data_IF_026516191996
#
_entry.id   IF_026516191996
#
_cell.length_a   1.000
_cell.length_b   1.000
_cell.length_c   1.000
_cell.angle_alpha   90.00
_cell.angle_beta   90.00
_cell.angle_gamma   90.00
#
_symmetry.space_group_name_H-M   'P 1'
#
loop_
_entity.id
_entity.type
_entity.pdbx_description
1 polymer ?
#
# COMPACT_ATOMS: atom_id res chain seq x y z
N UNK A 1 14.92 -16.51 1.86
CA UNK A 1 15.66 -14.44 1.98
C UNK A 1 14.54 -13.98 1.23
N UNK A 2 14.23 -13.09 1.84
CA UNK A 2 12.91 -12.24 1.12
C UNK A 2 13.83 -11.04 0.54
N UNK A 3 13.70 -10.48 -0.89
CA UNK A 3 14.24 -9.48 -1.43
C UNK A 3 13.68 -7.97 -1.01
N UNK A 4 14.59 -7.08 -0.44
CA UNK A 4 13.44 -5.29 -0.47
C UNK A 4 14.21 -4.94 -1.96
N UNK A 5 12.72 -3.66 -2.13
CA UNK A 5 13.47 -3.17 -3.06
C UNK A 5 13.00 -1.66 -2.90
N UNK A 6 13.23 -0.45 -3.09
CA UNK A 6 13.09 0.82 -2.61
C UNK A 6 12.50 1.26 -3.97
N UNK A 7 11.51 1.85 -4.11
CA UNK A 7 11.11 2.55 -5.41
C UNK A 7 10.41 3.63 -5.18
N UNK A 8 10.52 5.10 -6.04
CA UNK A 8 9.98 6.85 -5.87
C UNK A 8 8.27 5.80 -6.37
N UNK A 9 7.21 6.54 -5.65
CA UNK A 9 6.13 6.05 -5.05
C UNK A 9 5.58 7.85 -5.16
N UNK A 10 3.95 7.84 -6.12
CA UNK A 10 2.80 8.70 -5.85
C UNK A 10 1.76 8.53 -4.89
N UNK A 11 1.67 9.18 -3.91
CA UNK A 11 0.27 9.45 -2.85
C UNK A 11 -0.52 9.94 -3.41
N UNK A 12 -2.21 9.14 -3.82
CA UNK A 12 -3.51 9.64 -3.91
C UNK A 12 -3.89 10.17 -2.78
N UNK A 13 -4.30 10.99 -2.08
CA UNK A 13 -5.22 11.10 -0.99
C UNK A 13 -6.76 11.86 -1.20
N UNK A 14 -7.87 11.53 -1.31
CA UNK A 14 -8.87 12.17 -1.07
C UNK A 14 -9.78 11.96 0.17
N UNK A 15 -10.15 13.00 0.61
CA UNK A 15 -11.26 13.19 1.80
C UNK A 15 -12.32 14.36 1.38
N UNK A 16 -12.92 13.90 0.61
CA UNK A 16 -14.41 14.45 0.20
C UNK A 16 -15.63 13.83 0.57
N UNK A 17 -16.71 14.39 0.05
CA UNK A 17 -17.99 14.40 0.67
C UNK A 17 -18.10 12.92 -0.75
N UNK A 18 -17.64 12.89 -1.90
CA UNK A 18 -17.98 12.18 -2.85
C UNK A 18 -17.04 10.31 -2.69
N UNK A 19 -16.18 11.22 -2.34
CA UNK A 19 -15.11 10.62 -2.90
C UNK A 19 -14.27 10.35 -1.76
N UNK A 20 -13.63 9.39 -1.17
CA UNK A 20 -12.61 8.82 0.25
C UNK A 20 -11.66 7.46 -0.11
N UNK A 21 -10.11 7.78 -0.35
CA UNK A 21 -9.77 6.97 -0.63
C UNK A 21 -7.72 7.24 -0.13
N UNK A 22 -6.86 6.21 -0.19
CA UNK A 22 -5.55 6.51 -0.30
C UNK A 22 -4.72 5.36 -1.20
N UNK A 23 -4.64 5.64 -2.58
CA UNK A 23 -4.14 5.06 -3.73
C UNK A 23 -2.72 5.24 -3.32
N UNK A 24 -2.00 4.54 -3.78
CA UNK A 24 -0.36 4.38 -4.08
C UNK A 24 0.04 3.68 -5.34
N UNK A 25 0.64 5.00 -6.10
CA UNK A 25 1.50 4.49 -7.22
C UNK A 25 2.80 4.31 -7.45
N UNK A 26 3.44 2.98 -7.68
CA UNK A 26 4.94 2.57 -7.50
C UNK A 26 5.47 2.62 -8.44
N UNK A 27 6.93 2.94 -8.98
CA UNK A 27 7.42 3.75 -9.83
C UNK A 27 8.22 2.56 -10.18
N UNK A 28 7.75 1.86 -11.68
CA UNK A 28 8.41 0.83 -12.26
C UNK A 28 8.44 -0.59 -11.13
N UNK A 29 7.70 -1.10 -10.51
CA UNK A 29 7.32 -2.19 -9.22
C UNK A 29 5.82 -2.46 -9.99
N UNK A 30 5.45 -3.55 -9.99
CA UNK A 30 4.52 -4.17 -10.04
C UNK A 30 4.19 -5.56 -8.98
N UNK A 31 3.38 -5.15 -7.57
CA UNK A 31 3.39 -5.46 -6.28
C UNK A 31 2.55 -6.71 -6.83
N UNK A 32 3.41 -8.21 -6.56
CA UNK A 32 2.61 -9.41 -6.52
C UNK A 32 1.53 -10.04 -5.05
N UNK A 33 0.80 -11.14 -5.42
CA UNK A 33 0.39 -11.93 -3.75
C UNK A 33 1.62 -12.48 -3.17
N UNK A 34 1.13 -11.65 -1.67
CA UNK A 34 2.44 -12.22 -0.57
C UNK A 34 3.53 -11.22 -0.67
N UNK A 35 3.45 -9.98 -1.36
CA UNK A 35 4.67 -8.97 -1.81
C UNK A 35 3.74 -7.75 -0.58
N UNK A 36 4.98 -7.24 0.32
CA UNK A 36 4.29 -6.22 1.41
C UNK A 36 4.87 -4.81 0.90
N UNK A 37 4.34 -3.84 1.22
CA UNK A 37 4.54 -2.75 0.73
C UNK A 37 4.71 -2.25 1.68
N UNK A 38 5.59 -1.12 2.22
CA UNK A 38 5.84 -0.03 3.16
C UNK A 38 6.18 1.34 2.69
N UNK A 39 5.45 2.50 2.51
CA UNK A 39 5.54 3.88 2.44
C UNK A 39 6.01 4.45 3.43
N UNK A 40 7.25 5.42 2.73
CA UNK A 40 7.68 6.07 4.03
C UNK A 40 6.97 7.32 4.08
N UNK A 41 7.33 8.37 4.78
CA UNK A 41 6.93 9.86 4.98
C UNK A 41 5.47 10.35 4.52
N UNK A 42 4.52 9.26 4.24
CA UNK A 42 3.07 9.53 4.55
C UNK A 42 2.37 10.51 4.93
N UNK A 43 1.40 11.36 4.73
CA UNK A 43 0.56 11.98 5.87
C UNK A 43 0.10 11.15 6.46
N UNK A 44 -0.53 10.73 7.54
CA UNK A 44 -1.25 10.19 8.22
C UNK A 44 -2.90 10.76 8.06
N UNK A 45 -2.95 12.25 8.06
CA UNK A 45 -3.96 13.03 7.83
C UNK A 45 -4.43 14.12 6.79
N UNK A 46 -5.38 14.15 6.34
CA UNK A 46 -5.66 15.43 5.33
C UNK A 46 -7.27 15.56 5.60
N UNK A 47 -6.94 17.03 5.66
CA UNK A 47 -8.24 17.86 5.61
C UNK A 47 -9.47 17.47 4.72
N UNK A 48 -10.38 17.55 5.23
CA UNK A 48 -12.04 17.26 4.84
C UNK A 48 -12.04 17.91 3.82
N UNK A 49 -12.71 17.72 2.82
CA UNK A 49 -13.09 18.67 1.77
C UNK A 49 -11.86 19.08 0.70
N UNK A 50 -10.57 17.90 0.71
CA UNK A 50 -9.56 18.36 -0.04
C UNK A 50 -9.02 16.78 -0.50
N UNK A 51 -8.22 16.81 -2.04
CA UNK A 51 -7.49 15.85 -2.80
C UNK A 51 -6.09 16.63 -2.97
N UNK A 52 -4.99 15.63 -2.30
CA UNK A 52 -3.94 15.74 -2.60
C UNK A 52 -2.89 14.78 -2.80
N UNK A 53 -1.92 15.16 -3.80
CA UNK A 53 -0.88 14.36 -4.31
C UNK A 53 0.63 14.22 -3.57
N UNK A 54 1.35 13.29 -3.13
CA UNK A 54 2.23 13.64 -2.63
C UNK A 54 3.17 12.42 -3.30
N UNK A 55 4.31 13.30 -3.48
CA UNK A 55 5.55 12.23 -3.67
C UNK A 55 5.74 11.71 -2.55
N UNK A 56 6.27 10.18 -2.87
CA UNK A 56 7.20 9.36 -1.45
C UNK A 56 8.29 8.41 -1.97
N UNK A 57 8.80 7.89 -1.01
CA UNK A 57 9.05 6.34 -1.42
C UNK A 57 8.31 5.44 -0.89
N UNK A 58 8.66 4.23 -1.34
CA UNK A 58 7.82 2.98 -0.67
C UNK A 58 9.32 1.50 -0.82
N UNK A 59 8.88 0.75 -0.27
CA UNK A 59 10.18 -0.26 0.08
C UNK A 59 9.20 -1.70 0.03
N UNK A 60 9.61 -2.05 -1.50
CA UNK A 60 8.59 -3.50 -1.65
C UNK A 60 9.42 -4.56 -1.39
N UNK A 61 8.92 -5.43 -0.44
CA UNK A 61 9.13 -6.31 0.20
C UNK A 61 8.65 -7.85 -0.70
N UNK A 62 9.54 -8.72 -1.20
CA UNK A 62 9.03 -9.39 -2.26
C UNK A 62 8.91 -10.89 -1.67
N UNK A 63 7.81 -11.63 -1.66
CA UNK A 63 7.55 -13.14 -0.88
C UNK A 63 8.70 -14.01 -1.31
N UNK A 64 8.77 -15.01 -0.56
CA UNK A 64 9.55 -15.85 -0.67
C UNK A 64 8.44 -17.16 -2.20
N UNK A 65 9.38 -17.83 -2.68
CA UNK A 65 8.63 -19.01 -3.89
C UNK A 65 7.45 -19.36 -2.58
N UNK A 66 8.04 -20.26 -1.60
CA UNK A 66 7.24 -20.78 -0.62
C UNK A 66 5.84 -20.42 -0.30
N UNK A 67 6.29 -18.80 0.90
CA UNK A 67 5.02 -18.21 0.78
C UNK A 67 4.23 -17.68 -0.37
N UNK A 68 4.74 -17.50 -1.67
CA UNK A 68 3.98 -16.84 -2.76
C UNK A 68 2.70 -18.28 -3.24
N UNK A 69 4.31 -19.63 -3.41
CA UNK A 69 2.60 -20.80 -3.51
C UNK A 69 1.84 -20.82 -2.21
N UNK A 70 2.17 -20.79 -0.97
CA UNK A 70 0.91 -20.67 -0.03
C UNK A 70 -0.15 -19.86 -0.60
N UNK A 71 -0.10 -18.67 -0.57
CA UNK A 71 -0.89 -17.62 -0.81
C UNK A 71 -1.81 -18.40 -2.32
N UNK A 72 -1.68 -18.61 -3.08
CA UNK A 72 -1.59 -19.20 -4.05
C UNK A 72 -2.80 -20.78 -3.67
N UNK A 73 -2.47 -21.31 -2.77
CA UNK A 73 -3.02 -22.53 -2.88
C UNK A 73 -4.05 -22.62 -1.48
N UNK A 74 -3.95 -21.40 -0.68
CA UNK A 74 -5.00 -21.18 0.57
C UNK A 74 -6.02 -19.78 -0.30
N UNK A 75 -5.51 -19.10 -1.59
CA UNK A 75 -7.02 -18.37 -2.38
C UNK A 75 -7.26 -17.35 -1.61
N UNK A 76 -7.57 -17.63 0.05
CA UNK A 76 -8.56 -16.14 0.50
C UNK A 76 -9.06 -16.45 1.96
N UNK A 77 -8.02 -16.73 2.39
CA UNK A 77 -8.38 -16.80 4.28
C UNK A 77 -7.51 -15.50 5.13
N UNK A 78 -6.74 -14.69 4.05
CA UNK A 78 -6.09 -13.98 4.99
C UNK A 78 -6.82 -12.86 4.35
N UNK A 79 -7.24 -11.86 4.84
CA UNK A 79 -7.92 -10.48 4.46
C UNK A 79 -6.99 -9.95 4.03
N UNK A 80 -6.02 -9.84 2.72
CA UNK A 80 -5.33 -8.45 2.28
C UNK A 80 -6.30 -7.04 2.70
N UNK A 81 -6.95 -6.87 3.75
CA UNK A 81 -7.55 -5.71 3.88
C UNK A 81 -6.11 -4.61 4.17
N UNK A 82 -6.09 -3.56 3.32
CA UNK A 82 -5.44 -2.43 3.76
C UNK A 82 -5.63 -2.14 5.56
N UNK A 83 -4.86 -2.14 6.38
CA UNK A 83 -4.53 -2.04 8.09
C UNK A 83 -4.96 -1.00 7.94
N UNK A 84 -6.20 -0.64 8.77
CA UNK A 84 -6.77 0.46 8.69
C UNK A 84 -6.00 1.66 9.50
N UNK A 85 -6.16 2.75 9.42
CA UNK A 85 -5.38 4.09 9.64
C UNK A 85 -6.48 4.22 10.52
N UNK A 86 -6.58 4.01 11.68
CA UNK A 86 -7.50 3.50 12.91
C UNK A 86 -7.78 5.34 13.16
N UNK A 87 -9.15 5.45 12.57
CA UNK A 87 -10.21 6.68 12.79
C UNK A 87 -10.27 6.72 14.23
N UNK A 88 -9.35 7.10 15.61
CA UNK A 88 -9.32 7.74 16.69
C UNK A 88 -10.12 8.72 16.28
N UNK A 89 -11.38 8.92 17.01
CA UNK A 89 -12.52 10.55 17.39
C UNK A 89 -11.71 11.29 17.98
#
# INVERSE_FOLDING_TARGET
>A
MQRKVEVACTIDLESTHDHFHAHVDLDGVEVDPGDEVLVHNTPTRIPFGTQRTYSSRATVQRASWLRRQFVKLTGGTELYELYDVGFEG
#
